data_IF_995355223579
#
_entry.id   IF_995355223579
#
_cell.length_a   1.000
_cell.length_b   1.000
_cell.length_c   1.000
_cell.angle_alpha   90.00
_cell.angle_beta   90.00
_cell.angle_gamma   90.00
#
_symmetry.space_group_name_H-M   'P 1'
#
loop_
_entity.id
_entity.type
_entity.pdbx_description
1 polymer ?
#
# COMPACT_ATOMS: atom_id res chain seq x y z
N UNK A 1 9.09 -24.85 10.60
CA UNK A 1 8.43 -24.82 9.13
C UNK A 1 8.11 -23.38 9.22
N UNK A 2 8.06 -22.37 7.50
CA UNK A 2 7.63 -21.06 7.35
C UNK A 2 6.69 -21.82 6.96
N UNK A 3 5.05 -20.40 7.16
CA UNK A 3 4.03 -20.85 6.33
C UNK A 3 4.50 -19.50 5.22
N UNK A 4 4.77 -20.37 3.80
CA UNK A 4 4.74 -19.76 2.74
C UNK A 4 3.99 -18.11 1.92
N UNK A 5 4.15 -16.98 2.59
CA UNK A 5 3.76 -15.99 2.08
C UNK A 5 2.89 -16.43 0.24
N UNK A 6 1.79 -17.21 -0.02
CA UNK A 6 1.47 -17.08 -0.90
C UNK A 6 0.67 -16.14 -1.39
N UNK A 7 0.80 -15.15 -2.00
CA UNK A 7 1.01 -13.92 -2.89
C UNK A 7 0.68 -14.85 -4.31
N UNK A 8 -0.26 -15.22 -5.16
CA UNK A 8 -0.91 -16.03 -5.79
C UNK A 8 -0.31 -15.14 -7.20
N UNK A 9 0.53 -15.81 -7.70
CA UNK A 9 1.58 -15.54 -9.16
C UNK A 9 0.38 -15.08 -10.25
N UNK A 10 1.43 -14.21 -10.89
CA UNK A 10 0.79 -13.88 -12.22
C UNK A 10 -0.16 -14.96 -12.63
N UNK A 11 0.87 -15.78 -12.84
CA UNK A 11 0.32 -17.18 -13.77
C UNK A 11 -1.12 -17.79 -13.42
N UNK A 12 -1.30 -17.81 -11.81
CA UNK A 12 -2.83 -18.06 -11.59
C UNK A 12 -4.12 -17.28 -11.78
N UNK A 13 -3.80 -16.22 -11.69
CA UNK A 13 -4.63 -14.83 -11.63
C UNK A 13 -5.02 -14.98 -13.18
N UNK A 14 -3.77 -15.00 -14.87
CA UNK A 14 -3.90 -15.43 -16.22
C UNK A 14 -5.51 -17.05 -16.46
N UNK A 15 -4.78 -17.52 -15.93
CA UNK A 15 -5.72 -18.76 -15.81
C UNK A 15 -7.59 -18.27 -15.72
N UNK A 16 -7.54 -17.78 -14.11
CA UNK A 16 -8.74 -17.13 -13.62
C UNK A 16 -9.48 -16.31 -14.92
N UNK A 17 -8.63 -16.03 -15.27
CA UNK A 17 -9.00 -14.53 -16.27
C UNK A 17 -9.45 -15.08 -17.62
N UNK A 18 -8.90 -15.92 -17.71
CA UNK A 18 -9.18 -17.07 -18.86
C UNK A 18 -10.41 -17.83 -18.92
N UNK A 19 -10.30 -18.62 -17.51
CA UNK A 19 -11.94 -19.28 -17.12
C UNK A 19 -13.13 -17.68 -16.93
N UNK A 20 -13.33 -17.05 -16.85
CA UNK A 20 -14.02 -16.24 -16.44
C UNK A 20 -14.60 -15.48 -18.27
N UNK A 21 -13.72 -15.89 -18.92
CA UNK A 21 -13.92 -15.44 -20.50
C UNK A 21 -14.54 -16.63 -20.84
N UNK A 22 -14.18 -17.99 -20.90
CA UNK A 22 -14.95 -18.86 -21.37
C UNK A 22 -15.98 -18.82 -21.03
N UNK A 23 -16.31 -18.98 -19.48
CA UNK A 23 -17.66 -18.83 -18.77
C UNK A 23 -18.98 -17.91 -19.26
N UNK A 24 -18.49 -16.65 -19.81
CA UNK A 24 -19.18 -15.62 -20.64
C UNK A 24 -18.92 -15.84 -22.09
N UNK A 25 -18.62 -17.09 -22.81
CA UNK A 25 -18.52 -17.29 -23.75
C UNK A 25 -17.81 -16.32 -24.94
N UNK A 26 -16.84 -15.90 -24.39
CA UNK A 26 -15.80 -14.99 -24.75
C UNK A 26 -14.90 -15.60 -25.22
N UNK A 27 -14.38 -15.50 -26.87
CA UNK A 27 -13.19 -16.22 -27.56
C UNK A 27 -12.49 -14.94 -27.07
N UNK A 28 -11.51 -15.03 -26.39
CA UNK A 28 -10.08 -14.38 -26.55
C UNK A 28 -9.56 -13.76 -27.41
N UNK A 29 -9.19 -14.56 -28.48
CA UNK A 29 -8.65 -14.68 -29.70
C UNK A 29 -9.55 -13.58 -31.16
N UNK A 30 -10.92 -13.71 -30.89
CA UNK A 30 -11.82 -13.02 -31.29
C UNK A 30 -11.53 -11.32 -31.08
N UNK A 31 -10.99 -11.03 -29.94
CA UNK A 31 -11.23 -9.86 -29.08
C UNK A 31 -10.15 -9.40 -29.72
N UNK A 32 -10.34 -7.83 -30.58
CA UNK A 32 -9.42 -6.48 -30.68
C UNK A 32 -9.08 -5.62 -30.24
N UNK A 33 -8.68 -4.60 -30.51
CA UNK A 33 -7.95 -3.51 -29.70
C UNK A 33 -9.07 -2.81 -29.54
N UNK A 34 -10.18 -2.42 -30.51
CA UNK A 34 -11.51 -2.05 -29.94
C UNK A 34 -12.07 -2.58 -28.54
N UNK A 35 -12.51 -3.97 -28.67
CA UNK A 35 -13.41 -4.65 -27.41
C UNK A 35 -12.42 -4.79 -26.13
N UNK A 36 -10.64 -4.87 -26.38
CA UNK A 36 -9.79 -4.74 -25.01
C UNK A 36 -10.03 -3.92 -24.84
N UNK A 37 -10.36 -2.40 -25.36
CA UNK A 37 -10.34 -1.01 -25.08
C UNK A 37 -11.78 -0.86 -23.72
N UNK A 38 -12.42 -1.67 -24.65
CA UNK A 38 -13.92 -1.32 -23.96
C UNK A 38 -14.08 -2.08 -22.27
N UNK A 39 -13.83 -3.71 -22.61
CA UNK A 39 -12.87 -4.16 -21.04
C UNK A 39 -12.31 -3.34 -19.93
N UNK A 40 -11.37 -3.09 -20.36
CA UNK A 40 -10.83 -2.15 -19.62
C UNK A 40 -11.42 -0.81 -18.58
N UNK A 41 -12.17 -0.49 -19.70
CA UNK A 41 -12.84 0.95 -19.39
C UNK A 41 -13.53 0.28 -18.25
N UNK A 42 -14.57 -0.49 -18.45
CA UNK A 42 -15.22 -1.14 -17.53
C UNK A 42 -15.02 -1.75 -16.70
N UNK A 43 -13.93 -2.28 -16.79
CA UNK A 43 -13.49 -2.58 -14.98
C UNK A 43 -12.88 -1.84 -14.45
N UNK A 44 -12.23 -0.52 -15.12
CA UNK A 44 -11.44 0.49 -14.65
C UNK A 44 -12.87 1.03 -13.69
N UNK A 45 -14.09 1.51 -14.59
CA UNK A 45 -15.18 1.81 -13.66
C UNK A 45 -15.87 1.06 -12.63
N UNK A 46 -15.76 -0.07 -12.61
CA UNK A 46 -15.96 -0.69 -11.56
C UNK A 46 -14.90 -1.12 -10.37
N UNK A 47 -13.88 -1.03 -10.44
CA UNK A 47 -12.58 -0.84 -9.39
C UNK A 47 -12.30 0.20 -9.44
N UNK A 48 -12.44 1.25 -9.90
CA UNK A 48 -12.15 2.50 -9.89
C UNK A 48 -10.41 2.98 -9.95
N UNK A 49 -10.27 1.82 -10.51
CA UNK A 49 -8.24 2.01 -10.49
C UNK A 49 -8.11 0.97 -11.84
N UNK A 50 -7.05 0.80 -12.27
CA UNK A 50 -6.09 0.24 -13.19
C UNK A 50 -6.25 -1.24 -13.57
N UNK A 51 -7.16 -2.01 -14.28
CA UNK A 51 -7.19 -3.43 -13.31
C UNK A 51 -5.85 -4.16 -13.41
N UNK A 52 -5.29 -4.87 -12.62
CA UNK A 52 -3.95 -5.72 -12.45
C UNK A 52 -3.40 -6.56 -13.42
N UNK A 53 -1.98 -6.60 -13.37
CA UNK A 53 -2.21 -7.73 -14.80
C UNK A 53 -2.35 -9.04 -14.31
N UNK A 54 -2.75 -9.46 -15.44
CA UNK A 54 -3.80 -11.01 -15.32
C UNK A 54 -4.91 -10.97 -15.45
N UNK A 55 -5.63 -9.84 -15.42
CA UNK A 55 -6.84 -9.67 -15.55
C UNK A 55 -7.71 -9.86 -16.76
N UNK A 56 -8.60 -9.93 -17.34
CA UNK A 56 -9.31 -10.54 -18.52
C UNK A 56 -9.28 -8.81 -19.20
N UNK A 57 -8.68 -7.52 -18.64
CA UNK A 57 -8.84 -6.62 -19.15
C UNK A 57 -7.05 -6.64 -19.79
N UNK A 58 -6.49 -7.27 -19.06
CA UNK A 58 -4.56 -7.31 -19.28
C UNK A 58 -4.71 -8.59 -20.59
N UNK A 59 -5.51 -9.99 -20.37
CA UNK A 59 -5.07 -10.50 -21.34
C UNK A 59 -6.01 -10.27 -22.44
N UNK A 60 -6.75 -9.30 -22.64
CA UNK A 60 -7.36 -9.08 -24.27
C UNK A 60 -6.54 -8.17 -24.57
N UNK A 61 -6.15 -7.19 -23.84
CA UNK A 61 -4.97 -6.25 -24.13
C UNK A 61 -3.96 -6.98 -25.59
N UNK A 62 -3.44 -8.02 -24.31
CA UNK A 62 -2.14 -9.20 -24.90
C UNK A 62 -2.83 -9.66 -25.76
N UNK A 63 -3.66 -10.62 -26.40
CA UNK A 63 -4.35 -11.00 -27.68
C UNK A 63 -4.67 -9.95 -28.25
N UNK A 64 -5.21 -8.70 -28.17
CA UNK A 64 -5.25 -7.25 -29.20
C UNK A 64 -4.17 -6.87 -29.68
N UNK A 65 -2.51 -7.11 -29.10
CA UNK A 65 -1.73 -6.37 -29.45
C UNK A 65 -0.73 -7.83 -30.38
N UNK A 66 -1.47 -9.20 -30.21
CA UNK A 66 -1.05 -9.77 -31.58
C UNK A 66 -2.00 -10.06 -32.72
N UNK A 67 -2.91 -9.53 -32.51
CA UNK A 67 -4.27 -9.99 -33.13
C UNK A 67 -5.02 -8.42 -33.55
N UNK A 68 -4.13 -7.01 -33.81
CA UNK A 68 -5.34 -5.70 -33.86
C UNK A 68 -6.56 -5.43 -34.13
N UNK A 69 -7.11 -6.50 -34.96
CA UNK A 69 -8.59 -6.55 -35.37
C UNK A 69 -8.89 -7.69 -35.15
N UNK A 70 -8.38 -8.31 -34.02
CA UNK A 70 -9.33 -9.56 -33.77
C UNK A 70 -8.96 -10.92 -35.04
N UNK A 71 -8.66 -12.07 -34.51
CA UNK A 71 -8.77 -13.40 -35.41
C UNK A 71 -10.36 -13.78 -36.19
N UNK A 72 -10.98 -13.56 -35.80
CA UNK A 72 -12.62 -13.82 -35.73
C UNK A 72 -13.01 -12.55 -37.11
N UNK A 73 -13.65 -12.95 -37.94
CA UNK A 73 -14.40 -12.09 -39.13
C UNK A 73 -15.66 -11.38 -38.35
N UNK A 74 -16.44 -11.90 -37.28
CA UNK A 74 -17.53 -11.63 -36.50
C UNK A 74 -17.01 -11.10 -35.11
N UNK A 75 -17.05 -9.68 -34.25
CA UNK A 75 -16.39 -9.16 -33.25
C UNK A 75 -17.61 -9.77 -32.01
N UNK A 76 -16.72 -10.07 -31.33
CA UNK A 76 -17.30 -10.71 -29.78
C UNK A 76 -18.74 -10.22 -29.30
N UNK A 77 -20.18 -10.78 -28.91
CA UNK A 77 -20.89 -9.77 -28.54
C UNK A 77 -20.32 -9.22 -27.11
N UNK A 78 -21.19 -7.98 -27.12
CA UNK A 78 -21.32 -7.00 -26.53
C UNK A 78 -21.68 -7.10 -24.78
N UNK A 79 -23.03 -7.96 -25.42
CA UNK A 79 -23.33 -8.32 -23.44
C UNK A 79 -22.18 -9.33 -23.06
N UNK A 80 -21.82 -10.14 -23.45
CA UNK A 80 -20.95 -11.16 -23.33
C UNK A 80 -19.96 -10.45 -22.74
N UNK A 81 -19.14 -9.60 -23.23
CA UNK A 81 -17.58 -8.45 -22.93
C UNK A 81 -17.92 -7.68 -22.02
N UNK A 82 -19.38 -7.17 -21.70
CA UNK A 82 -19.68 -6.56 -20.79
C UNK A 82 -19.89 -7.29 -19.47
N UNK A 83 -20.56 -8.45 -19.38
CA UNK A 83 -20.72 -9.75 -18.20
C UNK A 83 -19.24 -10.06 -17.34
N UNK A 84 -18.33 -10.91 -18.46
CA UNK A 84 -17.41 -11.05 -18.14
C UNK A 84 -16.19 -10.34 -17.92
N UNK A 85 -16.28 -8.61 -18.47
CA UNK A 85 -15.69 -7.45 -17.61
C UNK A 85 -16.00 -7.44 -16.28
N UNK A 86 -17.25 -7.62 -15.64
CA UNK A 86 -17.85 -6.95 -14.37
C UNK A 86 -17.39 -8.18 -13.70
N UNK A 87 -17.48 -9.70 -14.26
CA UNK A 87 -17.45 -11.05 -13.47
C UNK A 87 -16.14 -11.03 -13.08
N UNK A 88 -15.20 -10.50 -13.79
CA UNK A 88 -13.87 -10.78 -13.60
C UNK A 88 -13.34 -9.09 -12.66
N UNK A 89 -14.18 -7.96 -12.85
CA UNK A 89 -14.23 -7.03 -12.11
C UNK A 89 -14.40 -6.94 -10.37
N UNK A 90 -15.69 -8.20 -10.39
CA UNK A 90 -16.16 -8.30 -8.97
C UNK A 90 -14.99 -9.17 -8.29
N UNK A 91 -14.39 -10.42 -9.40
CA UNK A 91 -13.69 -11.26 -8.53
C UNK A 91 -12.31 -10.27 -8.12
N UNK A 92 -12.10 -9.57 -9.16
CA UNK A 92 -10.84 -8.86 -8.00
C UNK A 92 -10.73 -7.42 -7.36
N UNK A 93 -12.37 -7.32 -7.29
CA UNK A 93 -13.03 -6.59 -5.77
C UNK A 93 -12.67 -7.40 -4.64
N UNK A 94 -13.39 -8.90 -5.09
CA UNK A 94 -13.13 -9.78 -3.55
C UNK A 94 -11.59 -10.22 -3.34
N UNK A 95 -11.03 -10.05 -4.16
CA UNK A 95 -9.57 -10.52 -4.13
C UNK A 95 -8.60 -9.53 -3.47
N UNK A 96 -8.62 -8.26 -4.34
CA UNK A 96 -8.21 -6.67 -3.65
C UNK A 96 -9.08 -6.87 -1.88
N UNK A 97 -10.23 -6.83 -1.65
CA UNK A 97 -10.57 -6.61 -0.71
C UNK A 97 -9.76 -7.66 0.70
N UNK A 98 -9.39 -8.87 0.26
CA UNK A 98 -8.46 -10.23 1.12
C UNK A 98 -7.27 -9.24 0.76
N UNK A 99 -6.70 -8.87 -0.11
CA UNK A 99 -5.36 -8.17 -0.44
C UNK A 99 -4.93 -6.72 -0.60
N UNK A 100 -5.82 -6.09 0.58
CA UNK A 100 -5.90 -4.60 0.56
C UNK A 100 -7.25 -3.84 0.24
N UNK A 101 -7.63 -2.54 0.72
CA UNK A 101 -6.87 -1.66 1.55
C UNK A 101 -6.16 -1.84 2.60
N UNK A 102 -5.09 -1.64 2.50
CA UNK A 102 -3.78 -1.43 3.97
C UNK A 102 -4.90 -0.87 4.62
N UNK A 103 -5.36 -1.57 5.40
CA UNK A 103 -5.83 -1.41 6.79
C UNK A 103 -4.55 -1.63 7.29
N UNK A 104 -3.42 -0.48 8.33
CA UNK A 104 -2.22 -0.26 8.55
C UNK A 104 -2.29 -0.69 9.76
N UNK A 105 -2.81 -2.11 10.11
CA UNK A 105 -2.92 -2.96 10.95
C UNK A 105 -1.69 -3.35 11.85
N UNK A 106 -0.78 -2.02 12.43
CA UNK A 106 0.66 -1.78 12.65
C UNK A 106 0.24 -2.52 14.63
N UNK A 107 0.86 -3.65 14.96
CA UNK A 107 0.38 -4.10 16.52
C UNK A 107 -0.69 -3.87 17.49
N UNK A 108 -1.91 -4.83 16.08
CA UNK A 108 -3.54 -4.74 16.92
C UNK A 108 -4.54 -2.91 16.36
N UNK A 109 -3.51 -1.99 16.16
CA UNK A 109 -4.08 -1.13 16.02
C UNK A 109 -4.22 0.02 14.39
N UNK A 110 -5.77 0.04 13.99
CA UNK A 110 -6.04 0.04 13.03
C UNK A 110 -5.71 1.99 12.46
N UNK A 111 -4.60 1.86 11.80
CA UNK A 111 -3.79 3.44 11.82
C UNK A 111 -4.83 4.22 11.14
N UNK A 112 -5.67 3.92 10.49
CA UNK A 112 -6.69 4.40 9.45
C UNK A 112 -7.81 5.14 10.05
N UNK A 113 -8.22 4.48 11.32
CA UNK A 113 -9.08 5.08 12.86
C UNK A 113 -8.34 5.79 13.60
N UNK A 114 -7.26 6.35 13.34
CA UNK A 114 -6.44 6.86 14.35
C UNK A 114 -6.26 8.35 14.27
N UNK A 115 -6.76 9.04 16.17
CA UNK A 115 -7.03 10.43 15.96
C UNK A 115 -5.68 11.07 16.25
N UNK A 116 -5.57 12.45 16.10
CA UNK A 116 -4.83 13.05 16.67
C UNK A 116 -4.60 13.06 18.01
N UNK A 117 -5.17 12.96 18.93
CA UNK A 117 -4.70 12.20 20.36
C UNK A 117 -3.94 11.08 20.71
N UNK A 118 -4.51 10.14 19.97
CA UNK A 118 -3.81 8.55 19.99
C UNK A 118 -2.65 8.37 19.75
N UNK A 119 -2.59 9.16 18.18
CA UNK A 119 -1.43 9.25 17.82
C UNK A 119 0.06 9.93 18.30
N UNK A 120 -0.56 11.24 19.08
CA UNK A 120 0.54 12.03 19.97
C UNK A 120 0.76 10.71 21.68
N UNK A 121 -0.35 9.94 21.83
CA UNK A 121 -0.01 9.10 22.84
C UNK A 121 1.25 8.17 22.72
N UNK A 122 0.44 7.58 21.19
CA UNK A 122 1.85 6.65 20.86
C UNK A 122 3.14 7.04 20.57
N UNK A 123 3.48 8.18 20.61
CA UNK A 123 4.57 9.25 20.41
C UNK A 123 5.09 9.44 21.59
N UNK A 124 4.18 9.68 22.57
CA UNK A 124 5.25 9.47 23.82
C UNK A 124 4.90 8.59 24.52
N UNK A 125 4.74 7.44 24.57
CA UNK A 125 4.59 6.37 24.74
C UNK A 125 5.89 5.44 24.12
N UNK A 126 6.09 5.57 23.06
CA UNK A 126 7.35 5.14 22.52
C UNK A 126 8.75 5.49 22.60
N UNK A 127 8.22 7.32 22.85
CA UNK A 127 9.54 8.01 23.16
C UNK A 127 9.91 7.61 24.56
N UNK A 128 9.49 7.46 25.44
CA UNK A 128 9.45 6.79 26.85
C UNK A 128 10.30 5.58 26.80
N UNK A 129 9.48 4.76 26.08
CA UNK A 129 10.15 3.27 25.76
C UNK A 129 11.47 3.00 24.80
N UNK A 130 12.10 4.49 24.27
CA UNK A 130 13.33 4.25 23.31
C UNK A 130 14.24 4.89 23.99
N UNK A 131 14.12 5.92 25.03
CA UNK A 131 14.54 6.80 25.49
C UNK A 131 14.96 7.92 24.73
N UNK A 132 14.47 7.85 23.31
CA UNK A 132 14.43 8.82 22.58
C UNK A 132 13.47 9.38 21.39
N UNK A 133 13.31 10.21 20.89
CA UNK A 133 12.54 10.78 19.44
C UNK A 133 12.36 9.50 18.86
N UNK A 134 11.32 8.81 18.41
CA UNK A 134 10.91 7.83 17.96
C UNK A 134 11.43 8.07 16.01
N UNK A 135 12.01 7.02 15.49
CA UNK A 135 12.65 7.50 13.89
C UNK A 135 11.34 7.50 13.01
N UNK A 136 11.76 7.82 11.99
CA UNK A 136 10.87 7.70 10.79
C UNK A 136 10.31 6.65 10.37
N UNK A 137 9.00 6.22 10.26
CA UNK A 137 8.85 4.71 9.64
C UNK A 137 8.56 3.90 11.16
N UNK A 138 9.05 4.49 12.23
CA UNK A 138 8.34 4.12 13.61
C UNK A 138 6.59 3.93 13.64
N UNK A 139 6.19 2.90 14.31
CA UNK A 139 4.55 3.17 15.10
C UNK A 139 3.95 4.23 14.71
N UNK A 140 4.62 5.15 15.92
CA UNK A 140 3.96 6.59 16.01
C UNK A 140 4.30 7.57 15.08
N UNK A 141 5.33 7.36 14.22
CA UNK A 141 5.42 8.51 13.39
C UNK A 141 4.54 7.90 12.09
N UNK A 142 4.50 6.87 11.94
CA UNK A 142 3.04 6.31 10.46
C UNK A 142 1.53 6.99 11.32
N UNK A 143 1.19 6.53 12.73
CA UNK A 143 0.09 7.35 13.18
C UNK A 143 0.05 8.75 13.09
N UNK A 144 1.15 9.55 13.32
CA UNK A 144 0.98 10.92 13.19
C UNK A 144 0.30 11.36 11.36
N UNK A 145 1.12 10.64 10.61
CA UNK A 145 1.01 10.67 9.17
C UNK A 145 -0.64 10.15 9.18
N UNK A 146 -1.01 9.33 9.45
CA UNK A 146 -2.00 8.82 9.55
C UNK A 146 -3.56 9.78 9.82
N UNK A 147 -3.41 9.98 11.47
CA UNK A 147 -3.84 10.87 11.99
C UNK A 147 -4.47 12.79 11.15
N UNK A 148 -2.84 12.82 10.41
CA UNK A 148 -3.08 14.19 9.87
C UNK A 148 -3.61 14.06 8.36
N UNK A 149 -4.04 12.65 7.68
CA UNK A 149 -4.74 12.56 6.78
C UNK A 149 -6.49 12.81 7.11
N UNK A 150 -6.88 12.58 8.50
CA UNK A 150 -7.67 12.25 8.95
C UNK A 150 -8.57 13.39 10.24
N UNK A 151 -8.18 14.47 9.67
CA UNK A 151 -8.64 15.50 10.82
C UNK A 151 -9.85 15.68 11.50
N UNK A 152 -10.51 15.06 11.11
CA UNK A 152 -12.37 14.91 11.18
C UNK A 152 -12.12 13.52 13.00
N UNK A 153 -11.49 12.75 12.73
CA UNK A 153 -11.47 11.94 13.80
C UNK A 153 -10.52 12.35 15.21
N UNK A 154 -11.95 12.92 15.88
CA UNK A 154 -11.30 13.70 17.36
C UNK A 154 -11.08 12.49 18.36
N UNK A 155 -11.62 11.79 18.31
CA UNK A 155 -11.99 10.12 19.17
C UNK A 155 -11.89 8.96 18.42
N UNK A 156 -10.90 8.61 19.06
CA UNK A 156 -10.72 7.16 18.69
C UNK A 156 -11.20 6.48 19.53
N UNK A 157 -12.17 5.63 20.04
CA UNK A 157 -12.80 4.53 21.32
C UNK A 157 -11.34 3.40 20.83
N UNK A 158 -9.87 3.69 20.93
CA UNK A 158 -8.73 3.12 21.18
C UNK A 158 -8.65 2.46 22.85
N UNK A 159 -8.71 1.65 23.34
CA UNK A 159 -7.79 1.28 24.62
C UNK A 159 -7.13 1.33 24.74
N UNK A 160 -6.54 2.98 25.45
CA UNK A 160 -5.11 3.33 25.83
C UNK A 160 -3.82 2.51 26.42
N UNK A 161 -4.56 1.28 26.53
CA UNK A 161 -3.65 0.02 27.30
C UNK A 161 -3.07 -0.79 25.98
N UNK A 162 -4.17 -0.56 25.02
CA UNK A 162 -3.67 -1.22 23.79
C UNK A 162 -2.17 -0.43 23.15
N UNK A 163 -2.80 1.09 23.04
CA UNK A 163 -1.91 1.93 22.59
C UNK A 163 -0.54 1.44 23.37
N UNK A 164 -0.16 1.81 24.53
CA UNK A 164 0.70 1.59 25.47
C UNK A 164 1.51 0.50 25.01
N UNK A 165 0.69 -0.85 25.06
CA UNK A 165 1.57 -2.46 24.84
C UNK A 165 2.06 -2.23 22.79
N UNK A 166 1.18 -1.75 22.06
CA UNK A 166 1.59 -1.51 20.73
C UNK A 166 3.21 -0.91 20.70
N UNK A 167 3.04 0.64 21.50
CA UNK A 167 4.07 1.09 21.34
C UNK A 167 5.60 0.54 21.99
N UNK A 168 5.17 -0.05 22.88
CA UNK A 168 6.41 -0.67 23.65
C UNK A 168 6.98 -2.05 22.33
N UNK A 169 6.06 -2.75 21.95
CA UNK A 169 6.27 -3.65 20.74
C UNK A 169 7.15 -2.96 20.09
N UNK A 170 6.89 -2.07 19.58
CA UNK A 170 7.26 -1.09 18.05
C UNK A 170 8.84 -0.40 18.94
N UNK A 171 9.11 -0.05 19.81
CA UNK A 171 9.92 0.19 20.66
C UNK A 171 11.14 -0.67 21.10
N UNK A 172 10.62 -2.26 21.31
CA UNK A 172 11.62 -3.43 21.19
C UNK A 172 12.08 -3.90 19.90
N UNK A 173 10.78 -3.47 18.99
CA UNK A 173 11.48 -4.12 17.88
C UNK A 173 12.68 -3.22 16.81
N UNK A 174 12.47 -1.75 17.00
CA UNK A 174 13.30 -0.71 16.61
C UNK A 174 14.69 -1.08 17.45
N UNK A 175 14.30 -1.42 18.70
CA UNK A 175 15.78 -1.11 19.84
C UNK A 175 16.48 -2.52 19.52
N UNK A 176 15.90 -3.51 18.84
CA UNK A 176 16.64 -4.99 18.40
C UNK A 176 17.30 -4.62 17.16
N UNK A 177 16.47 -3.80 15.99
CA UNK A 177 17.03 -3.51 14.85
C UNK A 177 18.08 -2.64 14.97
N UNK A 178 17.76 -1.61 15.88
CA UNK A 178 19.61 -0.82 16.39
C UNK A 178 20.36 -1.83 16.86
N UNK A 179 20.31 -2.62 17.78
CA UNK A 179 21.20 -3.63 18.47
C UNK A 179 21.90 -4.49 16.96
N UNK A 180 21.05 -4.87 16.28
CA UNK A 180 21.75 -5.37 14.07
C UNK A 180 22.30 -4.97 13.65
N UNK A 181 22.14 -3.23 13.64
CA UNK A 181 22.49 -2.06 12.38
C UNK A 181 23.65 -1.49 13.52
N UNK A 182 23.60 -1.43 14.80
CA UNK A 182 24.76 -0.56 15.49
C UNK A 182 26.53 -1.02 15.00
N UNK A 183 26.37 -2.37 14.06
CA UNK A 183 27.48 -2.72 13.30
C UNK A 183 27.76 -1.85 12.55
N UNK A 184 27.13 -0.97 11.63
CA UNK A 184 27.20 -0.34 10.08
C UNK A 184 27.04 1.16 10.03
N UNK A 185 26.89 2.00 11.22
CA UNK A 185 26.86 3.34 11.17
C UNK A 185 27.61 3.92 12.54
N UNK A 186 28.71 3.66 12.54
CA UNK A 186 30.02 5.09 12.23
C UNK A 186 30.52 5.88 11.53
N UNK A 187 29.99 7.05 11.37
CA UNK A 187 30.20 8.12 10.76
C UNK A 187 29.35 9.34 11.05
N UNK A 188 29.19 10.04 12.07
CA UNK A 188 30.17 11.34 11.88
C UNK A 188 29.62 12.22 13.10
N UNK A 189 30.60 12.20 13.87
CA UNK A 189 31.32 13.41 15.17
C UNK A 189 30.97 15.02 14.24
N UNK A 190 29.83 15.55 14.54
CA UNK A 190 29.78 16.78 14.13
C UNK A 190 30.03 17.63 15.19
N UNK A 191 31.17 18.25 15.68
CA UNK A 191 31.37 18.72 16.51
C UNK A 191 30.66 19.77 17.56
N UNK A 192 29.96 20.34 18.95
CA UNK A 192 30.02 21.46 19.58
C UNK A 192 29.81 23.08 18.44
N UNK A 193 29.31 23.58 17.83
CA UNK A 193 30.22 25.06 17.91
C UNK A 193 30.67 25.57 18.73
N UNK A 194 32.13 25.91 18.44
CA UNK A 194 32.92 26.92 18.90
C UNK A 194 32.36 28.04 19.06
N UNK A 195 32.31 28.85 20.38
CA UNK A 195 32.12 30.61 20.56
C UNK A 195 33.12 30.96 19.99
N UNK A 196 33.10 31.89 19.05
CA UNK A 196 34.37 32.50 18.61
C UNK A 196 33.98 34.17 19.39
N UNK A 197 34.80 33.68 20.86
CA UNK A 197 34.62 35.58 21.37
C UNK A 197 36.04 36.09 21.05
N UNK A 198 35.65 36.90 19.63
CA UNK A 198 36.52 37.89 19.21
C UNK A 198 36.02 39.11 19.66
N UNK A 199 36.89 39.52 20.51
CA UNK A 199 36.99 41.03 20.90
C UNK A 199 37.07 42.13 19.74
N UNK A 200 37.06 42.93 19.27
CA UNK A 200 37.34 43.71 18.30
C UNK A 200 37.08 45.06 19.03
N UNK A 201 38.56 45.59 20.30
CA UNK A 201 38.88 46.80 20.63
C UNK A 201 38.29 47.88 19.77
N UNK A 202 37.74 49.15 19.84
CA UNK A 202 38.15 50.27 19.45
C UNK A 202 39.46 51.04 20.54
N UNK A 203 40.18 51.50 18.78
CA UNK A 203 41.45 52.40 19.49
C UNK A 203 40.46 53.88 19.14
N UNK A 204 39.91 55.15 19.87
CA UNK A 204 39.92 55.85 19.23
C UNK A 204 41.14 57.03 19.23
N UNK A 205 40.90 58.01 18.37
CA UNK A 205 41.52 59.19 17.90
C UNK A 205 40.13 60.05 17.76
#
# INVERSE_FOLDING_TARGET
MAPTDESPTPQEISLDATHIAAESSLDLSAVGKHEARKIMSLQHKVLGYRPPPGSLASEAQAAASKHPDGISPSPPDTASLREAALKDAARIGLRSERSTPSKKISFDIDLDRIGLADARKLMSEEHKALGYRPPPGSLAAEAQVAAAKHPEIKDSNIDPRILTKAAQKDAARIASERGATGAKFDRRTEEPPVLKSGDNASPGA
#
